data_IF_120970348375
#
_entry.id   IF_120970348375
#
_cell.length_a   1.000
_cell.length_b   1.000
_cell.length_c   1.000
_cell.angle_alpha   90.00
_cell.angle_beta   90.00
_cell.angle_gamma   90.00
#
_symmetry.space_group_name_H-M   'P 1'
#
loop_
_entity.id
_entity.type
_entity.pdbx_description
1 polymer ?
#
# COMPACT_ATOMS: atom_id res chain seq x y z
N UNK A 1 -22.06 27.27 -1.46
CA UNK A 1 -20.79 26.39 -1.38
C UNK A 1 -21.79 25.15 -0.91
N UNK A 2 -22.99 24.73 -0.25
CA UNK A 2 -23.51 23.08 0.36
C UNK A 2 -24.19 23.21 -1.00
N UNK A 3 -24.40 23.41 -2.53
CA UNK A 3 -24.79 22.30 -3.75
C UNK A 3 -23.56 22.02 -4.16
N UNK A 4 -22.48 22.16 -3.63
CA UNK A 4 -20.99 20.90 -4.41
C UNK A 4 -20.93 20.13 -3.32
N UNK A 5 -21.19 19.88 -2.07
CA UNK A 5 -20.40 18.95 -1.47
C UNK A 5 -22.00 18.11 -0.66
N UNK A 6 -22.20 16.64 -0.56
CA UNK A 6 -23.09 16.17 -0.45
C UNK A 6 -22.36 15.34 1.06
N UNK A 7 -23.05 15.31 2.54
CA UNK A 7 -22.41 14.78 3.46
C UNK A 7 -23.20 13.57 3.33
N UNK A 8 -22.42 12.19 3.25
CA UNK A 8 -23.68 11.19 4.39
C UNK A 8 -23.07 10.08 5.21
N UNK A 9 -23.96 9.97 5.92
CA UNK A 9 -23.98 9.13 6.89
C UNK A 9 -23.11 7.22 6.30
N UNK A 10 -21.99 6.49 5.96
CA UNK A 10 -21.77 5.56 5.78
C UNK A 10 -20.52 4.89 6.28
N UNK A 11 -20.58 2.98 5.93
CA UNK A 11 -19.25 2.41 6.31
C UNK A 11 -18.55 2.53 5.22
N UNK A 12 -17.48 3.39 5.04
CA UNK A 12 -16.65 2.95 3.67
C UNK A 12 -17.83 3.53 2.96
N UNK A 13 -17.65 3.16 1.40
CA UNK A 13 -18.12 3.31 0.43
C UNK A 13 -19.76 2.80 0.23
N UNK A 14 -20.36 2.12 1.05
CA UNK A 14 -21.81 1.77 1.22
C UNK A 14 -22.81 2.51 1.01
N UNK A 15 -22.49 3.91 1.66
CA UNK A 15 -23.39 5.57 0.97
C UNK A 15 -23.10 5.95 -0.56
N UNK A 16 -22.74 5.07 -1.06
CA UNK A 16 -22.33 5.58 -2.86
C UNK A 16 -23.11 4.24 -3.99
N UNK A 17 -23.79 4.93 -4.72
CA UNK A 17 -23.86 4.22 -6.07
C UNK A 17 -23.15 3.68 -6.94
N UNK A 18 -23.30 2.42 -7.66
CA UNK A 18 -21.79 2.27 -8.58
C UNK A 18 -22.60 3.43 -10.20
N UNK A 19 -21.37 3.82 -10.57
CA UNK A 19 -21.64 4.69 -11.57
C UNK A 19 -21.86 5.96 -11.36
N UNK A 20 -21.83 6.20 -9.75
CA UNK A 20 -22.20 8.08 -9.01
C UNK A 20 -21.31 8.97 -9.35
N UNK A 21 -19.88 7.94 -8.79
CA UNK A 21 -18.89 9.31 -8.52
C UNK A 21 -17.70 8.66 -10.00
N UNK A 22 -16.89 9.90 -10.30
CA UNK A 22 -15.35 9.29 -11.24
C UNK A 22 -14.33 8.81 -10.54
N UNK A 23 -14.54 8.95 -9.29
CA UNK A 23 -13.38 8.67 -7.97
C UNK A 23 -13.51 8.65 -6.75
N UNK A 24 -12.63 7.71 -6.07
CA UNK A 24 -12.32 7.83 -4.82
C UNK A 24 -11.18 8.23 -4.30
N UNK A 25 -11.21 8.98 -2.97
CA UNK A 25 -10.14 9.55 -2.15
C UNK A 25 -10.02 9.13 -0.98
N UNK A 26 -9.56 7.36 -0.53
CA UNK A 26 -9.46 7.50 0.55
C UNK A 26 -7.70 7.22 1.09
N UNK A 27 -7.94 8.13 2.68
CA UNK A 27 -6.72 8.24 2.50
C UNK A 27 -6.72 8.01 4.76
N UNK A 28 -5.28 7.82 5.26
CA UNK A 28 -5.58 7.65 6.87
C UNK A 28 -5.72 6.88 7.52
N UNK A 29 -5.64 5.50 6.86
CA UNK A 29 -6.63 4.05 7.07
C UNK A 29 -4.98 3.21 7.47
N UNK A 30 -5.31 2.29 7.89
CA UNK A 30 -4.35 0.83 7.70
C UNK A 30 -4.84 0.37 6.06
N UNK A 31 -3.77 -0.32 5.14
CA UNK A 31 -3.89 -1.23 3.90
C UNK A 31 -5.03 -2.00 4.10
N UNK A 32 -4.96 -2.76 5.01
CA UNK A 32 -6.12 -4.17 4.87
C UNK A 32 -7.48 -3.37 5.29
N UNK A 33 -7.62 -2.15 6.13
CA UNK A 33 -8.76 -1.51 6.63
C UNK A 33 -9.51 -1.09 5.08
N UNK A 34 -8.90 -0.38 4.02
CA UNK A 34 -8.61 -0.01 2.58
C UNK A 34 -9.14 -1.36 1.96
N UNK A 35 -8.49 -2.22 2.20
CA UNK A 35 -8.96 -3.36 1.18
C UNK A 35 -10.29 -3.90 1.57
N UNK A 36 -10.87 -3.54 2.68
CA UNK A 36 -12.22 -4.61 3.41
C UNK A 36 -12.65 -3.98 3.13
N UNK A 37 -12.67 -2.26 2.67
CA UNK A 37 -13.61 -1.27 2.01
C UNK A 37 -13.92 -1.51 0.63
N UNK A 38 -12.80 -2.01 -0.04
CA UNK A 38 -13.05 -1.85 -1.32
C UNK A 38 -13.93 -2.98 -1.38
N UNK A 39 -13.26 -4.52 -0.80
CA UNK A 39 -14.36 -5.48 -1.29
C UNK A 39 -16.17 -5.61 -0.92
N UNK A 40 -16.28 -4.15 0.49
CA UNK A 40 -17.54 -4.73 0.98
C UNK A 40 -18.23 -3.60 -0.21
N UNK A 41 -17.74 -2.97 -0.97
CA UNK A 41 -18.65 -2.08 -1.95
C UNK A 41 -18.17 -2.54 -3.26
N UNK A 42 -17.89 -3.92 -3.61
CA UNK A 42 -17.10 -4.52 -5.02
C UNK A 42 -17.43 -3.78 -6.18
N UNK A 43 -19.22 -3.61 -6.45
CA UNK A 43 -19.58 -3.12 -7.61
C UNK A 43 -19.21 -1.50 -7.79
N UNK A 44 -19.17 -0.94 -6.62
CA UNK A 44 -18.95 0.72 -6.50
C UNK A 44 -17.97 1.18 -6.76
N UNK A 45 -16.78 0.45 -6.16
CA UNK A 45 -15.44 0.75 -6.34
C UNK A 45 -14.87 0.21 -7.78
N UNK A 46 -15.10 -1.02 -8.79
CA UNK A 46 -15.11 -1.48 -9.85
C UNK A 46 -15.64 -0.60 -11.52
N UNK A 47 -16.63 0.23 -10.74
CA UNK A 47 -17.04 1.37 -11.59
C UNK A 47 -16.27 2.41 -11.15
N UNK A 48 -15.80 2.64 -10.04
CA UNK A 48 -14.80 4.38 -10.67
C UNK A 48 -13.25 4.31 -11.34
N UNK A 49 -13.23 5.27 -12.63
CA UNK A 49 -12.27 5.72 -12.82
C UNK A 49 -11.08 5.64 -12.37
N UNK A 50 -11.10 6.35 -11.23
CA UNK A 50 -9.76 6.44 -10.19
C UNK A 50 -9.56 6.02 -9.61
N UNK A 51 -8.62 5.35 -7.97
CA UNK A 51 -8.89 5.91 -6.52
C UNK A 51 -7.09 6.98 -6.60
N UNK A 52 -7.45 7.48 -5.82
CA UNK A 52 -6.15 8.43 -5.33
C UNK A 52 -6.44 7.98 -3.18
N UNK A 53 -5.39 7.07 -3.08
CA UNK A 53 -5.10 6.10 -2.09
C UNK A 53 -4.05 6.78 -1.03
N UNK A 54 -4.12 7.03 0.44
CA UNK A 54 -2.67 7.53 1.20
C UNK A 54 -3.20 6.25 2.45
N UNK A 55 -2.44 4.79 2.14
CA UNK A 55 -1.98 3.70 3.19
C UNK A 55 -1.46 4.37 4.45
N UNK A 56 -1.93 4.22 5.60
CA UNK A 56 -0.61 4.38 6.75
C UNK A 56 -0.10 3.17 7.40
N UNK A 57 -0.52 2.38 6.59
CA UNK A 57 0.45 1.52 7.11
C UNK A 57 0.44 0.14 5.95
N UNK A 58 1.24 -1.11 5.93
CA UNK A 58 1.21 -2.21 5.32
C UNK A 58 0.46 -1.61 3.64
N UNK A 59 1.03 -0.87 3.01
CA UNK A 59 0.67 -0.01 1.53
C UNK A 59 0.79 -1.21 0.68
N UNK A 60 1.62 -2.47 0.65
CA UNK A 60 2.51 -3.56 -0.09
C UNK A 60 0.82 -4.62 -0.01
N UNK A 61 -0.22 -4.74 0.70
CA UNK A 61 -1.47 -5.30 0.89
C UNK A 61 -2.15 -4.96 0.02
N UNK A 62 -2.10 -3.10 0.02
CA UNK A 62 -3.25 -2.41 -0.78
C UNK A 62 -2.68 -2.74 -2.23
N UNK A 63 -1.42 -2.27 -2.51
CA UNK A 63 -1.22 -2.49 -3.88
C UNK A 63 -1.28 -4.10 -4.57
N UNK A 64 -1.16 -4.96 -3.85
CA UNK A 64 -1.62 -6.11 -4.27
C UNK A 64 -2.86 -7.08 -4.78
N UNK A 65 -3.52 -6.17 -3.53
CA UNK A 65 -5.04 -6.30 -4.03
C UNK A 65 -5.46 -5.72 -5.01
N UNK A 66 -5.37 -4.30 -5.30
CA UNK A 66 -5.79 -4.00 -6.95
C UNK A 66 -4.94 -3.94 -7.68
N UNK A 67 -3.59 -4.93 -7.66
CA UNK A 67 -3.75 -5.61 -8.96
C UNK A 67 -4.04 -7.17 -9.72
N UNK A 68 -4.66 -7.67 -8.06
CA UNK A 68 -5.54 -8.56 -8.18
C UNK A 68 -6.78 -8.27 -9.20
N UNK A 69 -7.27 -7.47 -8.91
CA UNK A 69 -8.67 -7.36 -9.00
C UNK A 69 -8.59 -6.29 -10.22
N UNK A 70 -8.07 -6.25 -11.16
CA UNK A 70 -7.82 -5.52 -12.31
C UNK A 70 -7.56 -4.27 -12.59
N UNK A 71 -6.86 -3.87 -11.21
CA UNK A 71 -6.69 -2.59 -11.31
C UNK A 71 -4.79 -2.54 -11.22
N UNK A 72 -3.93 -1.13 -11.77
CA UNK A 72 -3.06 -1.07 -11.36
C UNK A 72 -2.82 0.65 -11.05
N UNK A 73 -1.29 0.74 -10.39
CA UNK A 73 -0.71 2.19 -9.76
C UNK A 73 -0.31 2.63 -11.61
N UNK A 74 -1.29 3.93 -11.57
CA UNK A 74 -0.98 4.86 -12.70
C UNK A 74 0.41 5.81 -12.25
N UNK A 75 0.36 6.27 -10.70
CA UNK A 75 1.21 7.36 -9.86
C UNK A 75 1.29 6.94 -9.02
N UNK A 76 2.42 6.82 -7.71
CA UNK A 76 2.61 7.42 -6.86
C UNK A 76 4.07 8.02 -6.28
N UNK A 77 3.91 8.21 -4.70
CA UNK A 77 5.00 9.38 -4.58
C UNK A 77 4.99 8.70 -2.90
N UNK A 78 6.24 9.10 -2.51
CA UNK A 78 7.16 8.92 -1.11
C UNK A 78 6.85 10.40 -0.94
N UNK A 79 6.75 10.75 0.37
CA UNK A 79 6.30 12.22 0.89
C UNK A 79 6.53 12.03 2.57
N UNK A 80 8.10 13.13 3.12
CA UNK A 80 8.01 13.42 4.49
C UNK A 80 7.46 14.71 4.90
N UNK A 81 6.54 14.66 5.47
CA UNK A 81 5.64 15.89 6.24
C UNK A 81 5.19 15.62 7.65
N UNK A 82 5.98 17.15 8.21
CA UNK A 82 5.86 16.95 10.14
C UNK A 82 7.00 15.77 10.34
N UNK A 83 7.72 15.49 9.89
CA UNK A 83 8.63 14.15 10.12
C UNK A 83 7.90 12.61 10.47
N UNK A 84 7.01 12.92 9.38
CA UNK A 84 6.35 11.46 9.03
C UNK A 84 6.22 11.13 7.45
N UNK A 85 6.63 9.79 7.65
CA UNK A 85 6.44 9.21 5.64
C UNK A 85 4.94 8.81 5.76
N UNK A 86 4.61 9.02 4.15
CA UNK A 86 3.64 8.63 3.63
C UNK A 86 4.15 8.39 2.32
N UNK A 87 3.07 7.17 1.97
CA UNK A 87 2.82 6.70 0.99
C UNK A 87 1.58 7.27 -0.04
N UNK A 88 1.58 7.88 -1.18
CA UNK A 88 0.47 8.58 -1.72
C UNK A 88 0.10 7.36 -3.05
N UNK A 89 -0.81 6.82 -3.48
CA UNK A 89 -1.14 6.10 -5.02
C UNK A 89 -2.23 7.21 -5.71
N UNK A 90 -2.59 6.39 -6.77
CA UNK A 90 -3.34 7.11 -7.77
C UNK A 90 -3.09 5.21 -8.59
N UNK A 91 -4.38 4.69 -8.44
CA UNK A 91 -4.56 3.66 -8.71
C UNK A 91 -6.11 3.91 -9.97
N UNK A 92 -5.62 3.02 -11.33
CA UNK A 92 -6.83 3.21 -12.24
C UNK A 92 -7.38 1.90 -12.62
N UNK A 93 -8.55 1.31 -13.06
CA UNK A 93 -8.56 0.65 -14.04
C UNK A 93 -7.79 0.34 -14.85
N UNK A 94 -7.76 -1.57 -15.15
CA UNK A 94 -7.11 -1.72 -16.26
C UNK A 94 -6.04 -2.73 -15.54
N UNK A 95 -5.77 -3.97 -16.38
CA UNK A 95 -4.73 -4.69 -16.43
C UNK A 95 -3.02 -4.63 -16.40
N UNK A 96 -2.64 -4.93 -15.58
CA UNK A 96 -1.22 -5.27 -15.86
C UNK A 96 -0.50 -6.40 -15.55
N UNK A 97 0.70 -6.46 -15.78
CA UNK A 97 0.92 -8.01 -15.10
C UNK A 97 1.57 -8.02 -13.58
N UNK A 98 1.71 -9.23 -13.28
CA UNK A 98 2.05 -9.42 -11.88
C UNK A 98 2.92 -9.12 -11.56
N UNK A 99 3.63 -8.44 -10.54
CA UNK A 99 4.69 -7.89 -10.34
C UNK A 99 5.21 -9.02 -9.25
N UNK A 100 6.85 -8.64 -9.12
CA UNK A 100 7.63 -9.42 -7.84
C UNK A 100 6.76 -8.83 -6.66
N UNK A 101 6.69 -9.60 -5.73
CA UNK A 101 6.28 -9.43 -4.56
C UNK A 101 6.86 -8.02 -3.79
N UNK A 102 7.68 -8.22 -3.92
CA UNK A 102 9.03 -6.50 -2.91
C UNK A 102 8.47 -5.11 -3.61
N UNK A 103 8.15 -5.54 -5.01
CA UNK A 103 7.90 -4.45 -5.73
C UNK A 103 6.49 -3.71 -5.47
N UNK A 104 5.64 -4.15 -4.61
CA UNK A 104 4.43 -3.74 -4.15
C UNK A 104 4.86 -3.19 -2.50
N UNK A 105 5.86 -4.03 -2.04
CA UNK A 105 6.52 -2.74 -0.59
C UNK A 105 6.64 -1.76 -0.61
N UNK A 106 7.30 -1.59 -1.68
CA UNK A 106 8.14 -0.68 -2.16
C UNK A 106 7.90 0.85 -2.85
N UNK A 107 6.44 -0.01 -4.09
CA UNK A 107 5.69 1.08 -4.69
C UNK A 107 6.69 0.86 -6.46
N UNK A 108 5.91 0.18 -7.48
CA UNK A 108 6.51 -0.16 -8.68
C UNK A 108 6.78 1.66 -9.18
N UNK A 109 6.05 2.37 -9.70
CA UNK A 109 6.42 3.30 -9.72
C UNK A 109 7.16 4.19 -9.05
N UNK A 110 7.32 4.23 -7.71
CA UNK A 110 8.30 4.99 -6.80
C UNK A 110 9.68 4.04 -7.36
N UNK A 111 9.70 2.54 -7.71
CA UNK A 111 10.92 2.36 -8.31
C UNK A 111 11.28 2.40 -9.74
N UNK A 112 10.13 2.76 -10.67
CA UNK A 112 10.90 3.14 -11.56
C UNK A 112 11.26 4.80 -12.32
N UNK A 113 10.59 5.62 -11.54
CA UNK A 113 11.48 6.98 -10.96
C UNK A 113 12.21 6.77 -10.00
N UNK A 114 13.01 5.95 -9.48
CA UNK A 114 13.99 6.61 -8.50
C UNK A 114 14.01 7.14 -7.89
N UNK A 115 12.45 6.71 -6.88
CA UNK A 115 12.26 7.74 -5.93
C UNK A 115 13.32 8.37 -4.91
N UNK A 116 13.86 9.62 -4.69
CA UNK A 116 14.93 10.21 -3.71
C UNK A 116 14.83 9.32 -2.29
N UNK A 117 13.60 8.94 -1.82
CA UNK A 117 12.93 8.37 -0.79
C UNK A 117 13.09 6.83 -0.11
N UNK A 118 13.18 5.73 -1.85
CA UNK A 118 13.34 4.52 -1.94
C UNK A 118 13.87 4.33 -0.57
N UNK A 119 15.27 4.83 -0.63
CA UNK A 119 16.26 4.37 0.52
C UNK A 119 15.25 4.21 1.72
N UNK A 120 14.84 5.52 2.55
CA UNK A 120 14.17 5.57 3.11
C UNK A 120 13.11 4.73 3.78
N UNK A 121 12.50 4.59 2.16
CA UNK A 121 11.00 3.63 2.21
C UNK A 121 11.97 1.79 3.16
N UNK A 122 13.03 1.62 2.34
CA UNK A 122 13.47 0.53 2.71
C UNK A 122 13.86 0.15 4.34
N UNK A 123 14.71 1.38 4.12
CA UNK A 123 14.56 1.47 5.78
C UNK A 123 13.36 1.25 7.06
N UNK A 124 12.20 1.51 7.01
CA UNK A 124 11.35 2.14 7.18
C UNK A 124 10.82 0.08 7.51
N UNK A 125 10.77 -0.65 6.05
CA UNK A 125 10.56 -1.81 6.27
C UNK A 125 10.99 -3.10 6.63
N UNK A 126 12.65 -2.22 6.74
CA UNK A 126 13.70 -3.49 7.47
C UNK A 126 13.32 -3.31 9.46
N UNK A 127 13.52 -1.99 9.77
CA UNK A 127 12.99 -1.79 10.97
C UNK A 127 11.53 -2.48 11.25
N UNK A 128 10.69 -2.45 11.02
CA UNK A 128 9.16 -3.43 10.75
C UNK A 128 9.87 -4.59 11.07
N UNK A 129 10.74 -5.39 10.20
CA UNK A 129 11.00 -6.59 10.01
C UNK A 129 12.24 -7.06 11.34
N UNK A 130 12.83 -6.24 11.47
CA UNK A 130 13.99 -6.24 12.96
C UNK A 130 12.77 -6.31 13.77
N UNK A 131 12.26 -5.59 14.40
CA UNK A 131 11.08 -5.65 15.58
C UNK A 131 10.51 -6.95 15.18
N UNK A 132 9.82 -7.85 14.16
CA UNK A 132 9.52 -8.93 14.20
C UNK A 132 10.41 -9.79 14.68
N UNK A 133 11.54 -9.89 14.13
CA UNK A 133 12.55 -10.56 14.17
C UNK A 133 13.09 -10.62 16.16
N UNK A 134 13.18 -9.59 16.77
CA UNK A 134 13.95 -9.29 17.73
C UNK A 134 12.07 -10.20 18.46
N UNK A 135 11.75 -9.60 18.42
CA UNK A 135 9.76 -10.51 19.36
C UNK A 135 10.21 -11.90 19.06
N UNK A 136 10.48 -12.41 17.72
CA UNK A 136 10.24 -14.11 17.35
C UNK A 136 11.41 -14.29 18.19
N UNK A 137 12.63 -13.90 18.22
CA UNK A 137 14.12 -14.52 18.95
C UNK A 137 13.63 -14.72 20.22
N UNK A 138 12.54 -13.90 21.31
CA UNK A 138 12.43 -14.34 22.26
C UNK A 138 11.18 -15.00 22.99
N UNK A 139 10.48 -15.75 22.08
CA UNK A 139 9.77 -16.54 21.81
C UNK A 139 9.92 -18.15 22.22
N UNK A 140 8.86 -18.67 22.87
CA UNK A 140 9.75 -19.94 23.66
C UNK A 140 8.86 -21.04 22.66
N UNK A 141 8.28 -20.91 21.32
CA UNK A 141 7.74 -21.73 20.48
C UNK A 141 8.91 -22.01 19.31
N UNK A 142 8.83 -22.91 18.68
CA UNK A 142 9.34 -23.50 17.43
C UNK A 142 9.20 -22.83 16.46
N UNK A 143 10.03 -21.28 16.22
CA UNK A 143 9.65 -20.30 15.36
C UNK A 143 10.85 -20.25 14.44
N UNK A 144 11.64 -21.55 14.32
CA UNK A 144 13.16 -21.30 13.71
C UNK A 144 12.90 -20.91 12.34
N UNK A 145 11.62 -21.48 11.09
CA UNK A 145 11.42 -20.80 9.43
C UNK A 145 11.28 -20.37 9.58
N UNK A 146 10.60 -19.21 10.26
CA UNK A 146 10.28 -17.98 10.29
C UNK A 146 11.39 -17.08 10.88
N UNK A 147 11.94 -17.36 11.48
CA UNK A 147 13.54 -16.32 11.73
C UNK A 147 14.20 -16.49 10.13
N UNK A 148 14.81 -17.86 9.84
CA UNK A 148 15.21 -17.63 8.70
C UNK A 148 14.37 -17.00 7.54
N UNK A 149 13.24 -17.28 7.51
CA UNK A 149 13.23 -16.41 6.49
C UNK A 149 13.07 -14.84 6.67
N UNK A 150 12.52 -14.13 7.63
CA UNK A 150 12.75 -12.95 8.25
C UNK A 150 14.25 -11.92 7.90
N UNK A 151 15.22 -13.27 8.45
CA UNK A 151 16.73 -12.78 7.85
C UNK A 151 17.11 -13.05 6.32
N UNK A 152 16.56 -13.68 5.66
CA UNK A 152 16.73 -13.80 4.52
C UNK A 152 16.18 -12.69 3.77
N UNK A 153 14.97 -12.03 4.32
CA UNK A 153 13.99 -11.10 3.53
C UNK A 153 14.70 -9.59 3.65
N UNK A 154 15.75 -9.51 5.02
CA UNK A 154 16.35 -8.63 5.59
C UNK A 154 17.96 -8.35 4.99
N UNK A 155 18.21 -9.69 4.32
CA UNK A 155 19.46 -9.51 3.55
C UNK A 155 18.99 -9.02 1.97
N UNK A 156 18.11 -9.54 1.72
CA UNK A 156 17.52 -9.09 0.08
C UNK A 156 17.33 -7.65 0.15
N UNK A 157 16.35 -7.29 1.35
CA UNK A 157 16.24 -5.44 1.01
C UNK A 157 18.00 -4.95 1.79
N UNK A 158 18.59 -5.24 1.89
CA UNK A 158 20.03 -4.59 2.17
C UNK A 158 20.59 -4.40 1.03
N UNK A 159 20.79 -5.64 0.26
CA UNK A 159 21.18 -6.11 -1.09
C UNK A 159 20.47 -5.42 -2.17
N UNK A 160 19.44 -4.70 -1.81
CA UNK A 160 18.56 -4.21 -2.62
C UNK A 160 18.98 -1.98 -2.42
N UNK A 161 19.00 -2.11 -1.03
CA UNK A 161 19.29 -0.76 -0.80
C UNK A 161 20.25 -0.49 -1.62
N UNK A 162 21.62 -1.14 -1.42
CA UNK A 162 23.03 -0.84 -1.83
C UNK A 162 23.04 -0.35 -3.02
N UNK A 163 21.85 -1.02 -4.30
CA UNK A 163 21.64 -0.62 -5.48
C UNK A 163 21.07 0.90 -6.16
N UNK A 164 20.65 0.92 -4.79
CA UNK A 164 19.98 2.73 -5.11
C UNK A 164 20.95 4.15 -5.28
N UNK A 165 21.05 4.59 -6.13
CA UNK A 165 21.84 6.15 -6.29
C UNK A 165 22.67 6.75 -4.73
#
# INVERSE_FOLDING_TARGET
MTDRIDCRLGDGLTCIQAGEVDGAVICGMGGPLMVKILQNSYEVWQSLHFAVLQPQSEAGILRRYLYQHGWHIEDERLVIDDGRFYEMMRAVPGQADALPDWLYDIGPVNWQRRDPLLGRKIDILMETKGHILEGLRKSRKDVHERIEKIESELRFWRELKCQLP
#
